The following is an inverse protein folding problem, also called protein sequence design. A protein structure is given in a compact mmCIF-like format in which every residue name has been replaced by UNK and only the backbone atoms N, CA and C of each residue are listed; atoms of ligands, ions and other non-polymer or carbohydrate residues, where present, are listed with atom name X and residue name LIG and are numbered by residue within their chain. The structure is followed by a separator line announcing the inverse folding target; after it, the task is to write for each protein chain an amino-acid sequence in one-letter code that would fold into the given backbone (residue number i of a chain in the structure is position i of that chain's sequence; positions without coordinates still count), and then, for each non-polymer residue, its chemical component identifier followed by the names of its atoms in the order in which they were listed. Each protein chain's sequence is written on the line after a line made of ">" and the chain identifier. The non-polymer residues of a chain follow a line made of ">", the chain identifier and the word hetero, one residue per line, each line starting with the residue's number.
data_IF_487554979358
#
_entry.id   IF_487554979358
#
_cell.length_a   1.000
_cell.length_b   1.000
_cell.length_c   1.000
_cell.angle_alpha   90.00
_cell.angle_beta   90.00
_cell.angle_gamma   90.00
#
_symmetry.space_group_name_H-M   'P 1'
#
loop_
_entity.id
_entity.type
_entity.pdbx_description
1 polymer ?
#
# COMPACT_ATOMS: atom_id res chain seq x y z
N UNK A 1 -11.96 8.03 25.58
CA UNK A 1 -11.42 7.34 24.46
C UNK A 1 -12.64 6.58 23.12
N UNK A 2 -13.12 7.49 22.33
CA UNK A 2 -13.87 6.68 21.31
C UNK A 2 -13.24 5.38 20.58
N UNK A 3 -14.05 4.56 21.08
CA UNK A 3 -13.68 2.88 20.50
C UNK A 3 -13.78 3.56 19.01
N UNK A 4 -12.79 2.68 18.04
CA UNK A 4 -12.91 2.83 16.76
C UNK A 4 -14.02 1.84 16.62
N UNK A 5 -14.96 2.53 16.14
CA UNK A 5 -15.69 1.81 15.71
C UNK A 5 -15.83 0.92 14.00
N UNK A 6 -15.21 -0.57 14.43
CA UNK A 6 -14.89 -0.92 13.00
C UNK A 6 -16.31 -1.40 12.19
N UNK A 7 -16.44 -0.20 10.87
CA UNK A 7 -17.82 -0.40 10.54
C UNK A 7 -17.17 -2.31 9.71
N UNK A 8 -17.77 -2.51 9.91
CA UNK A 8 -18.04 -4.44 9.30
C UNK A 8 -18.39 -3.63 7.87
N UNK A 9 -17.61 -4.04 6.30
CA UNK A 9 -18.02 -3.77 5.62
C UNK A 9 -18.74 -5.01 4.51
N UNK A 10 -19.83 -4.77 4.09
CA UNK A 10 -20.57 -5.88 3.01
C UNK A 10 -20.00 -6.60 2.20
N UNK A 11 -20.50 -7.77 2.00
CA UNK A 11 -19.49 -8.39 0.89
C UNK A 11 -19.76 -7.69 -0.54
N UNK A 12 -20.90 -7.09 -0.64
CA UNK A 12 -20.97 -6.01 -1.85
C UNK A 12 -20.32 -5.43 -1.80
N UNK A 13 -19.86 -4.51 -0.89
CA UNK A 13 -19.01 -3.23 -0.78
C UNK A 13 -17.54 -3.96 -0.55
N UNK A 14 -16.95 -4.82 -0.81
CA UNK A 14 -15.67 -5.65 -0.36
C UNK A 14 -15.66 -5.72 -2.41
N UNK A 15 -16.94 -5.88 -2.75
CA UNK A 15 -16.80 -6.73 -4.40
C UNK A 15 -16.66 -5.51 -5.15
N UNK A 16 -17.47 -4.21 -4.78
CA UNK A 16 -17.72 -2.76 -5.56
C UNK A 16 -16.37 -2.67 -5.26
N UNK A 17 -15.65 -2.04 -3.99
CA UNK A 17 -14.19 -1.70 -3.90
C UNK A 17 -13.22 -2.79 -5.02
N UNK A 18 -13.29 -3.98 -4.97
CA UNK A 18 -12.44 -4.45 -5.53
C UNK A 18 -12.68 -4.40 -7.11
N UNK A 19 -13.46 -4.03 -7.94
CA UNK A 19 -14.29 -3.79 -9.44
C UNK A 19 -13.37 -2.24 -9.63
N UNK A 20 -13.23 -1.40 -8.53
CA UNK A 20 -13.21 0.24 -8.45
C UNK A 20 -11.66 0.16 -8.53
N UNK A 21 -11.42 -1.45 -7.82
CA UNK A 21 -9.69 -1.03 -7.76
C UNK A 21 -9.33 -1.99 -9.02
N UNK A 22 -9.41 -2.45 -9.80
CA UNK A 22 -9.29 -3.53 -11.00
C UNK A 22 -9.64 -2.34 -11.95
N UNK A 23 -10.40 -1.54 -11.98
CA UNK A 23 -10.53 -0.80 -12.96
C UNK A 23 -9.60 0.71 -12.67
N UNK A 24 -9.24 1.02 -11.45
CA UNK A 24 -7.90 1.89 -10.95
C UNK A 24 -7.04 1.75 -11.63
N UNK A 25 -6.19 0.34 -11.00
CA UNK A 25 -5.05 -0.27 -11.25
C UNK A 25 -5.24 -1.56 -12.44
N UNK A 26 -5.58 -1.49 -13.38
CA UNK A 26 -5.88 -3.05 -14.31
C UNK A 26 -4.63 -3.98 -14.07
N UNK A 27 -3.18 -3.22 -13.58
CA UNK A 27 -2.34 -4.37 -13.89
C UNK A 27 -2.05 -5.77 -12.62
N UNK A 28 -3.41 -4.82 -11.92
CA UNK A 28 -3.70 -6.09 -10.78
C UNK A 28 -4.53 -7.04 -11.42
N UNK A 29 -5.29 -6.98 -11.92
CA UNK A 29 -6.66 -8.07 -12.45
C UNK A 29 -6.15 -9.23 -12.32
N UNK A 30 -5.12 -9.46 -13.15
CA UNK A 30 -4.52 -10.85 -12.68
C UNK A 30 -2.78 -11.34 -12.34
N UNK A 31 -2.64 -10.27 -11.98
CA UNK A 31 -1.23 -10.55 -10.93
C UNK A 31 -1.66 -11.62 -9.88
N UNK A 32 -0.76 -12.56 -9.99
CA UNK A 32 -0.35 -13.87 -8.65
C UNK A 32 0.37 -13.43 -8.00
N UNK A 33 0.34 -14.48 -7.04
CA UNK A 33 1.67 -14.31 -5.76
C UNK A 33 2.39 -14.97 -6.09
N UNK A 34 3.02 -14.46 -6.39
CA UNK A 34 4.84 -15.00 -6.57
C UNK A 34 5.26 -15.32 -5.40
N UNK A 35 5.88 -14.54 -4.55
CA UNK A 35 6.44 -14.51 -3.22
C UNK A 35 5.96 -14.31 -2.08
N UNK A 36 4.70 -15.16 -1.53
CA UNK A 36 4.45 -14.80 -0.70
C UNK A 36 4.69 -14.21 0.70
N UNK A 37 5.75 -15.11 1.05
CA UNK A 37 7.05 -14.82 2.66
C UNK A 37 7.30 -12.76 2.51
N UNK A 38 7.17 -12.66 0.98
CA UNK A 38 7.61 -11.24 0.88
C UNK A 38 6.18 -9.95 1.49
N UNK A 39 5.27 -10.33 1.91
CA UNK A 39 4.21 -9.87 2.66
C UNK A 39 4.80 -8.98 3.80
N UNK A 40 5.36 -10.09 4.59
CA UNK A 40 5.96 -9.78 6.27
C UNK A 40 6.91 -8.58 6.01
N UNK A 41 7.65 -8.65 4.85
CA UNK A 41 8.66 -7.85 5.43
C UNK A 41 8.05 -6.20 4.43
N UNK A 42 7.27 -6.07 3.59
CA UNK A 42 6.22 -4.86 3.46
C UNK A 42 5.68 -4.63 4.95
N UNK A 43 5.04 -5.17 5.33
CA UNK A 43 4.28 -5.03 6.70
C UNK A 43 5.08 -4.50 7.55
N UNK A 44 6.36 -5.18 7.73
CA UNK A 44 7.39 -4.32 8.37
C UNK A 44 7.69 -3.24 8.43
N UNK A 45 8.05 -3.10 7.11
CA UNK A 45 8.49 -1.35 6.36
C UNK A 45 6.87 -0.82 6.80
N UNK A 46 5.77 -0.89 6.63
CA UNK A 46 4.55 0.06 6.98
C UNK A 46 4.91 0.27 8.57
N UNK A 47 4.88 -0.24 9.30
CA UNK A 47 5.14 -0.26 10.92
C UNK A 47 6.44 0.68 11.60
N UNK A 48 7.59 1.11 10.14
CA UNK A 48 8.20 1.47 10.62
C UNK A 48 9.83 1.04 10.98
N UNK A 49 9.89 -0.42 11.07
CA UNK A 49 10.70 -1.39 10.87
C UNK A 49 11.65 -1.87 10.06
N UNK A 50 12.89 -0.80 10.07
CA UNK A 50 13.90 -1.22 9.22
C UNK A 50 15.00 -1.25 10.12
N UNK A 51 15.58 -2.67 10.09
CA UNK A 51 16.86 -3.33 10.61
C UNK A 51 16.97 -2.26 12.42
N UNK A 52 15.53 -2.91 12.87
CA UNK A 52 15.94 -2.44 14.50
C UNK A 52 16.05 -0.85 15.09
N UNK A 53 15.60 -0.10 14.42
CA UNK A 53 15.28 1.15 14.77
C UNK A 53 13.75 1.59 14.12
N UNK A 54 12.98 2.63 14.94
CA UNK A 54 11.99 2.90 14.76
C UNK A 54 12.43 4.44 14.22
N UNK A 55 10.98 4.69 13.65
CA UNK A 55 10.58 6.30 13.45
C UNK A 55 11.16 6.67 12.12
N UNK A 56 9.89 6.81 10.93
CA UNK A 56 10.38 7.83 9.59
C UNK A 56 9.48 9.06 10.52
N UNK A 57 10.44 10.03 9.56
CA UNK A 57 10.64 11.09 10.42
C UNK A 57 9.27 12.12 9.84
N UNK A 58 8.53 11.35 8.76
CA UNK A 58 7.03 11.62 8.49
C UNK A 58 6.00 10.21 7.67
N UNK A 59 5.01 10.23 7.76
CA UNK A 59 4.23 9.08 6.59
C UNK A 59 4.48 9.09 5.34
N UNK A 60 5.08 10.17 5.00
CA UNK A 60 5.29 10.31 3.49
C UNK A 60 6.11 9.30 3.33
N UNK A 61 7.81 9.51 4.35
CA UNK A 61 8.52 8.67 4.08
C UNK A 61 8.23 7.20 4.19
N UNK A 62 7.50 6.74 5.37
CA UNK A 62 7.23 5.45 5.42
C UNK A 62 6.02 5.18 4.22
N UNK A 63 5.47 5.91 3.65
CA UNK A 63 4.42 4.92 2.40
C UNK A 63 5.59 4.89 1.34
N UNK A 64 6.76 6.56 1.42
CA UNK A 64 7.53 5.89 0.11
C UNK A 64 8.73 4.83 0.75
N UNK A 65 9.43 4.37 1.78
CA UNK A 65 9.64 2.97 2.08
C UNK A 65 8.59 1.39 1.68
N UNK A 66 7.92 1.69 1.78
CA UNK A 66 7.07 0.74 1.41
C UNK A 66 6.88 0.32 0.01
N UNK A 67 6.29 1.32 -0.70
CA UNK A 67 6.58 1.15 -1.88
C UNK A 67 7.57 0.78 -2.91
N UNK A 68 8.97 1.02 -2.01
CA UNK A 68 9.95 0.86 -2.68
C UNK A 68 10.77 -0.81 -2.22
N UNK A 69 10.05 -1.15 -0.93
CA UNK A 69 10.61 -2.66 -0.61
C UNK A 69 9.17 -3.22 -1.37
N UNK A 70 8.31 -3.12 -1.73
CA UNK A 70 7.22 -4.17 -2.38
C UNK A 70 8.03 -3.63 -3.69
N UNK A 71 8.30 -2.76 -4.50
CA UNK A 71 8.86 -2.93 -5.89
C UNK A 71 10.58 -4.10 -5.69
N UNK A 72 11.19 -4.01 -4.74
CA UNK A 72 11.69 -4.72 -4.78
C UNK A 72 11.98 -6.10 -4.41
N UNK A 73 10.82 -6.36 -3.50
CA UNK A 73 10.79 -7.99 -3.01
C UNK A 73 9.91 -8.90 -3.93
N UNK A 74 8.97 -7.63 -4.87
CA UNK A 74 8.06 -8.27 -5.87
C UNK A 74 7.45 -9.46 -5.91
N UNK A 75 6.66 -9.38 -5.05
CA UNK A 75 5.42 -10.22 -4.43
C UNK A 75 4.86 -10.84 -5.55
N UNK A 76 4.68 -10.46 -6.40
CA UNK A 76 3.50 -10.69 -7.62
C UNK A 76 4.05 -11.09 -8.43
N UNK A 77 3.23 -11.73 -9.87
CA UNK A 77 4.25 -12.15 -11.07
C UNK A 77 4.22 -11.04 -11.98
N UNK A 78 3.69 -9.54 -11.37
CA UNK A 78 3.61 -8.42 -12.52
C UNK A 78 2.83 -7.09 -11.46
N UNK A 79 3.11 -6.48 -12.04
CA UNK A 79 1.94 -5.23 -11.31
C UNK A 79 2.65 -4.63 -9.88
N UNK A 80 3.77 -4.95 -9.62
CA UNK A 80 4.66 -4.48 -8.38
C UNK A 80 4.52 -3.23 -8.01
N UNK A 81 4.81 -2.29 -9.01
CA UNK A 81 4.88 -0.72 -8.61
C UNK A 81 3.34 -0.33 -8.59
N UNK A 82 2.09 -1.28 -9.25
CA UNK A 82 1.30 -0.73 -8.69
C UNK A 82 0.73 -0.96 -7.37
N UNK A 83 1.00 -2.21 -7.10
CA UNK A 83 1.05 -2.64 -5.89
C UNK A 83 1.26 -1.72 -4.80
N UNK A 84 2.73 -1.11 -4.83
CA UNK A 84 3.47 -0.83 -4.21
C UNK A 84 2.84 0.59 -3.70
N UNK A 85 2.66 1.12 -5.16
CA UNK A 85 2.11 2.44 -4.72
C UNK A 85 0.68 2.69 -4.51
N UNK A 86 -0.25 1.64 -4.51
CA UNK A 86 -1.82 1.02 -3.97
C UNK A 86 -1.41 0.81 -2.40
N UNK A 87 -0.20 0.79 -1.79
CA UNK A 87 -0.01 0.47 -0.17
C UNK A 87 0.55 1.33 0.16
N UNK A 88 1.40 2.36 -0.61
CA UNK A 88 1.81 3.63 -0.11
C UNK A 88 0.31 4.66 0.23
N UNK A 89 -0.80 4.61 -0.65
CA UNK A 89 -2.11 5.39 -0.85
C UNK A 89 -2.56 4.95 0.85
N UNK A 90 -3.18 3.58 0.78
CA UNK A 90 -3.81 3.17 1.80
C UNK A 90 -3.09 3.47 3.03
N UNK A 91 -1.61 3.75 2.85
CA UNK A 91 -1.05 3.67 4.25
C UNK A 91 -0.87 5.72 4.58
N UNK A 92 -1.09 6.54 3.77
CA UNK A 92 -1.16 7.54 3.74
C UNK A 92 -2.26 8.36 4.04
N UNK A 93 -3.54 7.79 3.17
CA UNK A 93 -4.42 7.86 3.49
C UNK A 93 -5.74 7.13 5.32
N UNK A 94 -4.93 6.28 5.20
CA UNK A 94 -5.27 5.50 6.89
C UNK A 94 -4.76 6.30 8.04
N UNK A 95 -3.74 7.47 7.94
CA UNK A 95 -3.02 8.00 8.76
C UNK A 95 -2.96 9.75 8.45
N UNK A 96 -4.63 9.84 7.80
CA UNK A 96 -5.24 10.79 7.66
C UNK A 96 -4.91 11.90 6.46
N UNK A 97 -4.00 11.62 5.52
CA UNK A 97 -3.85 12.34 4.47
C UNK A 97 -4.77 12.59 3.46
N UNK A 98 -4.81 13.75 3.08
CA UNK A 98 -5.67 13.57 2.10
C UNK A 98 -5.67 13.81 0.60
N UNK A 99 -5.02 13.02 0.08
CA UNK A 99 -4.33 12.74 -1.36
C UNK A 99 -4.96 11.84 -2.18
N UNK A 100 -5.08 12.18 -3.50
CA UNK A 100 -5.74 11.10 -4.54
C UNK A 100 -4.46 10.47 -4.56
N UNK A 101 -5.03 9.22 -5.27
CA UNK A 101 -4.19 8.12 -5.79
C UNK A 101 -3.10 8.64 -6.82
N UNK A 102 -3.57 9.40 -7.53
CA UNK A 102 -2.42 10.21 -8.37
C UNK A 102 -1.25 10.77 -7.69
N UNK A 103 -1.67 11.82 -7.07
CA UNK A 103 -0.54 12.47 -5.57
C UNK A 103 -0.03 11.47 -5.09
N UNK A 104 -0.47 10.01 -4.56
CA UNK A 104 0.31 9.53 -4.48
C UNK A 104 1.56 9.00 -5.06
N UNK A 105 1.05 8.41 -6.08
CA UNK A 105 1.99 8.09 -7.62
C UNK A 105 3.24 8.75 -7.70
N UNK A 106 2.73 10.08 -7.95
CA UNK A 106 3.54 10.95 -8.48
C UNK A 106 4.82 11.44 -7.07
N UNK A 107 3.97 10.90 -5.62
CA UNK A 107 5.20 11.21 -4.96
C UNK A 107 5.90 9.87 -4.63
N UNK A 108 5.47 8.43 -4.63
CA UNK A 108 6.44 7.52 -5.04
C UNK A 108 7.45 7.77 -5.93
N UNK A 109 7.32 7.66 -7.44
CA UNK A 109 8.11 7.95 -8.17
C UNK A 109 8.46 8.89 -8.13
N UNK A 110 8.78 10.12 -7.52
CA UNK A 110 9.51 11.09 -7.32
C UNK A 110 10.73 10.96 -6.25
N UNK A 111 10.40 9.72 -5.46
CA UNK A 111 11.16 9.69 -4.31
C UNK A 111 12.57 8.39 -4.26
N UNK A 112 12.73 8.07 -5.95
CA UNK A 112 13.64 7.10 -6.92
C UNK A 112 14.71 7.75 -7.20
#
# INVERSE_FOLDING_TARGET
>A
MSALQIQLLSEAAILAATDELVATVPELADATLARPWTISAIVAASSGVIAGHRSFPAISAAAQAVAYATFHVKPLSFGNTALGALLAHILLTTNGEELSFAETWDLVKGGT
#
